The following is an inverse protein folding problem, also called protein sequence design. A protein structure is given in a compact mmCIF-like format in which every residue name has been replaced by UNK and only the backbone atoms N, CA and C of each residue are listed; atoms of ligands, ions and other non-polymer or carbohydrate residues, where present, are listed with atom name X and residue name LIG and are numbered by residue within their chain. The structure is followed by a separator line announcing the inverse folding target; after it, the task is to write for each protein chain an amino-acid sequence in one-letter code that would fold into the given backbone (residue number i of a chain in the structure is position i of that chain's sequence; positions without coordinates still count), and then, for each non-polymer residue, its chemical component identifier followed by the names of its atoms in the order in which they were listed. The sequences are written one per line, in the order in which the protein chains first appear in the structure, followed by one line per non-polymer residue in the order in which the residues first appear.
data_IF_916800456635
#
_entry.id   IF_916800456635
#
_cell.length_a   1.000
_cell.length_b   1.000
_cell.length_c   1.000
_cell.angle_alpha   90.00
_cell.angle_beta   90.00
_cell.angle_gamma   90.00
#
_symmetry.space_group_name_H-M   'P 1'
#
loop_
_entity.id
_entity.type
_entity.pdbx_description
1 polymer ?
#
# COMPACT_ATOMS: atom_id res chain seq x y z
N UNK A 1 87.25 -14.38 -51.76
CA UNK A 1 86.21 -15.27 -52.35
C UNK A 1 85.13 -14.68 -51.81
N UNK A 2 83.91 -13.58 -52.53
CA UNK A 2 82.63 -13.15 -52.22
C UNK A 2 82.19 -13.75 -51.23
N UNK A 3 81.20 -12.77 -50.07
CA UNK A 3 79.72 -12.31 -50.68
C UNK A 3 79.12 -11.51 -49.57
N UNK A 4 79.24 -10.07 -49.54
CA UNK A 4 77.96 -9.80 -48.79
C UNK A 4 76.63 -9.84 -48.22
N UNK A 5 76.43 -8.92 -47.52
CA UNK A 5 75.18 -8.35 -46.62
C UNK A 5 74.64 -8.39 -45.15
N UNK A 6 74.66 -7.41 -44.63
CA UNK A 6 73.90 -6.34 -44.15
C UNK A 6 72.95 -6.13 -43.12
N UNK A 7 72.73 -5.59 -42.34
CA UNK A 7 71.12 -5.43 -41.01
C UNK A 7 71.53 -6.15 -40.11
N UNK A 8 71.20 -5.69 -38.93
CA UNK A 8 70.02 -4.55 -38.68
C UNK A 8 70.02 -4.06 -36.75
N UNK A 9 69.31 -3.05 -36.92
CA UNK A 9 69.74 -2.11 -35.53
C UNK A 9 69.06 -2.29 -34.63
N UNK A 10 69.07 -2.10 -33.31
CA UNK A 10 68.41 -1.36 -32.03
C UNK A 10 67.14 -1.58 -31.74
N UNK A 11 67.21 -1.25 -29.94
CA UNK A 11 66.20 -1.04 -28.53
C UNK A 11 66.07 -1.80 -27.84
N UNK A 12 66.35 -1.04 -27.21
CA UNK A 12 65.84 -1.75 -25.67
C UNK A 12 64.42 -0.67 -25.45
N UNK A 13 63.45 -1.38 -25.22
CA UNK A 13 62.08 -1.00 -24.77
C UNK A 13 61.95 -0.96 -23.15
N UNK A 14 62.28 1.09 -22.73
CA UNK A 14 61.56 1.22 -21.51
C UNK A 14 59.86 1.64 -21.33
N UNK A 15 59.17 0.57 -20.94
CA UNK A 15 58.21 0.71 -20.86
C UNK A 15 57.38 1.90 -19.86
N UNK A 16 56.85 2.92 -19.70
CA UNK A 16 57.09 3.58 -19.07
C UNK A 16 55.34 3.56 -18.97
N UNK A 17 54.50 3.73 -17.80
CA UNK A 17 53.35 3.79 -17.68
C UNK A 17 52.66 4.89 -17.18
N UNK A 18 52.27 5.63 -17.60
CA UNK A 18 52.03 7.19 -17.56
C UNK A 18 50.13 6.53 -17.84
N UNK A 19 49.57 6.85 -16.48
CA UNK A 19 48.25 6.31 -15.91
C UNK A 19 47.69 8.14 -16.29
N UNK A 20 46.70 8.35 -17.65
CA UNK A 20 46.28 9.29 -17.96
C UNK A 20 44.66 9.44 -17.53
N UNK A 21 44.32 9.88 -16.65
CA UNK A 21 43.00 9.42 -16.23
C UNK A 21 42.38 10.86 -16.66
N UNK A 22 41.26 9.89 -17.47
CA UNK A 22 40.52 11.39 -18.31
C UNK A 22 39.19 11.60 -17.46
N UNK A 23 39.58 13.06 -16.74
CA UNK A 23 38.11 13.10 -16.10
C UNK A 23 36.99 13.25 -17.16
N UNK A 24 36.09 12.23 -17.10
CA UNK A 24 34.75 12.87 -17.77
C UNK A 24 33.74 13.14 -16.87
N UNK A 25 34.04 14.67 -16.99
CA UNK A 25 33.01 15.22 -16.16
C UNK A 25 31.90 15.32 -17.17
N UNK A 26 31.22 13.78 -16.57
CA UNK A 26 29.49 14.34 -17.23
C UNK A 26 29.11 15.22 -16.13
N UNK A 27 28.47 15.92 -17.22
CA UNK A 27 27.15 17.27 -16.74
C UNK A 27 26.16 16.46 -15.53
N UNK A 28 26.67 16.38 -14.24
CA UNK A 28 25.52 15.92 -13.59
C UNK A 28 24.32 16.91 -14.09
N UNK A 29 23.46 16.47 -14.61
CA UNK A 29 22.16 16.71 -14.92
C UNK A 29 21.47 16.84 -14.00
N UNK A 30 21.32 17.26 -13.29
CA UNK A 30 20.67 17.75 -11.81
C UNK A 30 19.09 16.91 -12.56
N UNK A 31 18.77 15.73 -11.59
CA UNK A 31 17.33 15.15 -12.15
C UNK A 31 16.99 16.13 -11.86
N UNK A 32 15.96 16.38 -13.15
CA UNK A 32 15.05 17.58 -12.83
C UNK A 32 14.21 16.91 -11.61
N UNK A 33 14.03 17.83 -10.42
CA UNK A 33 12.87 17.50 -9.18
C UNK A 33 11.87 16.60 -10.18
N UNK A 34 11.36 15.68 -10.23
CA UNK A 34 10.47 15.38 -10.34
C UNK A 34 9.70 15.82 -9.12
N UNK A 35 8.36 16.97 -9.15
CA UNK A 35 7.52 17.46 -8.10
C UNK A 35 6.65 16.37 -8.62
N UNK A 36 6.41 15.27 -8.13
CA UNK A 36 5.51 13.76 -8.13
C UNK A 36 4.34 14.66 -7.74
N UNK A 37 3.49 15.12 -8.50
CA UNK A 37 2.18 15.22 -8.20
C UNK A 37 1.45 14.62 -7.05
N UNK A 38 1.18 15.71 -6.12
CA UNK A 38 0.47 14.23 -4.98
C UNK A 38 -0.68 13.81 -5.64
N UNK A 39 -1.12 12.64 -5.20
CA UNK A 39 -1.97 12.25 -6.05
C UNK A 39 -3.65 12.64 -5.75
N UNK A 40 -4.22 12.74 -6.56
CA UNK A 40 -6.00 13.15 -6.31
C UNK A 40 -6.59 12.75 -4.98
N UNK A 41 -6.82 13.67 -4.26
CA UNK A 41 -7.39 13.13 -2.74
C UNK A 41 -9.13 13.19 -3.27
N UNK A 42 -9.66 12.00 -2.49
CA UNK A 42 -11.15 12.26 -2.73
C UNK A 42 -11.47 11.99 -1.24
N UNK A 43 -12.06 12.66 -0.73
CA UNK A 43 -12.89 13.08 0.93
C UNK A 43 -13.78 12.30 0.96
N UNK A 44 -14.25 11.51 1.53
CA UNK A 44 -15.10 10.25 2.37
C UNK A 44 -15.48 10.94 3.56
N UNK A 45 -16.66 11.52 3.35
CA UNK A 45 -16.91 12.43 4.68
C UNK A 45 -18.73 11.81 4.97
N UNK A 46 -18.85 10.94 4.61
CA UNK A 46 -20.12 10.44 4.77
C UNK A 46 -20.70 8.80 4.37
N UNK A 47 -21.53 7.93 4.51
CA UNK A 47 -21.49 6.58 3.85
C UNK A 47 -21.76 6.71 2.87
N UNK A 48 -21.34 5.37 2.14
CA UNK A 48 -21.81 5.04 1.04
C UNK A 48 -22.89 4.27 0.83
N UNK A 49 -23.78 5.32 -0.14
CA UNK A 49 -25.01 4.98 -0.19
C UNK A 49 -25.77 4.20 -1.42
N UNK A 50 -24.95 4.08 -2.84
CA UNK A 50 -24.69 3.89 -3.61
C UNK A 50 -23.43 3.01 -4.26
N UNK A 51 -23.95 2.32 -5.36
CA UNK A 51 -22.46 1.98 -5.46
C UNK A 51 -21.28 2.54 -6.01
N UNK A 52 -20.50 2.22 -5.42
CA UNK A 52 -19.37 3.02 -5.67
C UNK A 52 -17.81 2.42 -6.16
N UNK A 53 -17.09 3.40 -6.92
CA UNK A 53 -16.22 2.11 -7.20
C UNK A 53 -14.66 3.65 -6.88
N UNK A 54 -13.74 3.10 -5.79
CA UNK A 54 -12.64 3.70 -5.64
C UNK A 54 -11.62 2.98 -6.49
N UNK A 55 -10.93 4.27 -7.47
CA UNK A 55 -10.02 3.59 -8.76
C UNK A 55 -8.67 3.79 -8.22
N UNK A 56 -7.73 3.35 -8.73
CA UNK A 56 -6.39 3.18 -9.17
C UNK A 56 -5.74 4.76 -9.46
N UNK A 57 -4.35 5.34 -8.55
CA UNK A 57 -4.00 6.43 -8.49
C UNK A 57 -4.76 7.36 -8.06
N UNK A 58 -5.50 7.15 -6.90
CA UNK A 58 -6.47 7.90 -6.37
C UNK A 58 -6.47 7.63 -4.74
N UNK A 59 -6.63 9.05 -3.67
CA UNK A 59 -5.96 8.84 -2.40
C UNK A 59 -7.77 9.01 -2.25
N UNK A 60 -8.29 8.18 -0.98
CA UNK A 60 -9.30 8.29 -0.63
C UNK A 60 -9.22 8.26 0.94
N UNK A 61 -9.44 9.34 0.99
CA UNK A 61 -9.38 9.95 2.81
C UNK A 61 -10.69 10.18 3.68
N UNK A 62 -10.74 8.79 4.32
CA UNK A 62 -11.87 8.33 5.16
C UNK A 62 -11.68 9.25 6.20
N UNK A 63 -13.16 10.24 6.41
CA UNK A 63 -13.18 11.20 8.15
C UNK A 63 -14.29 10.58 8.71
N UNK A 64 -14.10 9.85 9.97
CA UNK A 64 -14.98 9.81 10.74
C UNK A 64 -15.43 8.26 10.55
N UNK A 65 -16.42 7.51 11.41
CA UNK A 65 -17.58 6.38 10.89
C UNK A 65 -17.79 6.10 9.74
N UNK A 66 -17.34 5.96 8.74
CA UNK A 66 -18.06 5.72 7.48
C UNK A 66 -18.35 4.14 7.31
N UNK A 67 -19.60 4.19 6.75
CA UNK A 67 -20.83 3.19 6.25
C UNK A 67 -20.79 2.64 5.11
N UNK A 68 -20.36 1.51 4.74
CA UNK A 68 -21.46 1.22 3.32
C UNK A 68 -22.42 0.58 3.32
N UNK A 69 -23.15 1.04 3.07
CA UNK A 69 -24.82 0.94 3.16
C UNK A 69 -25.29 -0.93 3.03
N UNK A 70 -25.77 -1.36 4.02
CA UNK A 70 -26.55 -2.74 3.13
C UNK A 70 -27.04 -3.18 1.93
N UNK A 71 -26.47 -3.61 0.97
CA UNK A 71 -27.33 -3.73 -0.55
C UNK A 71 -26.19 -2.88 -1.27
N UNK A 72 -25.47 -2.19 -1.06
CA UNK A 72 -24.70 -1.25 -1.37
C UNK A 72 -23.30 -2.08 -1.64
N UNK A 73 -22.55 -1.98 -2.57
CA UNK A 73 -21.08 -2.35 -3.06
C UNK A 73 -19.85 -1.39 -3.14
N UNK A 74 -19.07 -1.50 -2.54
CA UNK A 74 -17.79 -0.40 -2.26
C UNK A 74 -16.79 -1.36 -3.61
N UNK A 75 -16.29 -0.80 -4.48
CA UNK A 75 -14.99 -1.13 -5.40
C UNK A 75 -14.32 -1.11 -4.93
N UNK A 76 -13.10 -1.64 -4.90
CA UNK A 76 -11.84 -0.79 -4.91
C UNK A 76 -10.75 -1.35 -5.50
N UNK A 77 -10.16 -0.11 -6.82
CA UNK A 77 -9.28 -1.48 -7.69
C UNK A 77 -8.12 -1.59 -7.05
N UNK A 78 -6.95 -2.15 -7.54
CA UNK A 78 -5.54 -2.45 -7.11
C UNK A 78 -4.96 -0.75 -7.66
N UNK A 79 -4.05 -0.39 -6.80
CA UNK A 79 -3.66 0.85 -6.76
C UNK A 79 -4.30 2.04 -6.14
N UNK A 80 -5.69 1.89 -5.68
CA UNK A 80 -5.79 2.54 -4.53
C UNK A 80 -5.63 2.53 -3.54
N UNK A 81 -5.08 4.04 -2.96
CA UNK A 81 -4.50 4.45 -1.41
C UNK A 81 -6.18 4.86 -0.79
N UNK A 82 -6.25 3.64 0.39
CA UNK A 82 -7.08 4.50 1.73
C UNK A 82 -6.58 5.06 2.56
N UNK A 83 -6.98 6.32 3.10
CA UNK A 83 -5.87 7.11 4.08
C UNK A 83 -7.36 7.15 5.15
N UNK A 84 -7.06 7.00 6.20
CA UNK A 84 -8.21 7.33 7.63
C UNK A 84 -7.31 8.39 8.49
N UNK A 85 -8.43 8.94 8.67
CA UNK A 85 -8.09 10.19 9.32
C UNK A 85 -8.23 10.18 10.72
N UNK A 86 -6.72 10.61 11.50
CA UNK A 86 -6.16 10.33 12.75
C UNK A 86 -6.32 11.58 13.75
N UNK A 87 -7.07 11.78 14.65
CA UNK A 87 -7.28 12.76 15.54
C UNK A 87 -6.21 13.30 16.10
N UNK A 88 -5.35 14.53 16.34
CA UNK A 88 -4.31 14.63 17.10
C UNK A 88 -4.42 14.46 18.58
N UNK A 89 -5.76 14.61 19.37
CA UNK A 89 -5.96 13.91 20.48
C UNK A 89 -7.50 13.48 20.25
N UNK A 90 -7.87 12.47 21.50
CA UNK A 90 -8.78 11.65 20.98
C UNK A 90 -10.37 12.43 21.94
N UNK A 91 -9.70 13.86 22.25
CA UNK A 91 -10.92 14.78 22.67
C UNK A 91 -11.54 15.15 21.36
N UNK A 92 -11.06 15.25 20.32
CA UNK A 92 -11.47 15.96 19.25
C UNK A 92 -12.42 15.07 18.19
N UNK A 93 -12.10 14.11 18.17
CA UNK A 93 -12.88 13.01 17.67
C UNK A 93 -12.74 11.17 17.71
N UNK A 94 -13.61 10.45 17.48
CA UNK A 94 -12.95 8.79 17.17
C UNK A 94 -11.90 8.72 16.26
N UNK A 95 -11.52 7.78 16.16
CA UNK A 95 -10.14 7.57 15.19
C UNK A 95 -11.28 6.93 14.38
N UNK A 96 -10.77 7.25 13.11
CA UNK A 96 -11.78 6.85 11.33
C UNK A 96 -11.84 5.71 11.60
N UNK A 97 -12.50 5.02 10.70
CA UNK A 97 -13.73 3.63 10.64
C UNK A 97 -14.19 3.73 9.18
N UNK A 98 -14.25 2.53 8.29
CA UNK A 98 -15.14 1.85 7.27
C UNK A 98 -15.46 0.28 7.93
N UNK A 99 -17.19 0.81 7.97
CA UNK A 99 -18.05 -0.37 8.26
C UNK A 99 -18.26 -0.71 7.15
N UNK A 100 -18.76 -2.34 6.56
CA UNK A 100 -19.26 -2.38 5.59
C UNK A 100 -20.45 -3.37 6.19
N UNK A 101 -21.33 -2.77 5.67
CA UNK A 101 -22.69 -3.68 6.16
C UNK A 101 -23.55 -4.27 4.46
N UNK A 102 -22.85 -3.83 3.76
CA UNK A 102 -23.30 -4.19 2.21
C UNK A 102 -21.51 -4.92 1.82
N UNK A 103 -21.31 -4.53 0.54
CA UNK A 103 -20.30 -5.86 0.03
C UNK A 103 -19.28 -4.73 -0.58
N UNK A 104 -17.87 -5.36 -0.07
CA UNK A 104 -16.09 -4.61 -0.49
C UNK A 104 -15.70 -5.59 -1.55
N UNK A 105 -15.89 -5.59 -2.45
CA UNK A 105 -14.69 -6.39 -3.43
C UNK A 105 -13.80 -5.19 -4.30
N UNK A 106 -12.49 -6.09 -3.86
CA UNK A 106 -11.12 -5.76 -5.00
C UNK A 106 -11.13 -6.06 -6.29
N UNK A 107 -10.72 -5.46 -6.81
CA UNK A 107 -10.37 -5.72 -8.68
C UNK A 107 -9.28 -5.18 -9.04
N UNK A 108 -8.68 -6.13 -10.01
CA UNK A 108 -7.25 -5.43 -10.47
C UNK A 108 -6.22 -5.37 -9.80
N UNK A 109 -6.15 -6.46 -8.89
CA UNK A 109 -5.53 -6.54 -7.59
C UNK A 109 -4.49 -7.23 -8.21
N UNK A 110 -2.61 -6.69 -7.77
CA UNK A 110 -1.69 -8.00 -8.31
C UNK A 110 -0.36 -7.72 -7.15
N UNK A 111 0.45 -8.50 -7.21
CA UNK A 111 1.28 -8.56 -6.32
C UNK A 111 2.53 -7.35 -6.30
N UNK A 112 2.46 -6.70 -7.13
CA UNK A 112 3.46 -5.32 -7.30
C UNK A 112 2.91 -4.38 -6.34
N UNK A 113 3.29 -3.52 -5.76
CA UNK A 113 2.90 -2.43 -4.76
C UNK A 113 1.75 -1.22 -5.12
N UNK A 114 2.46 -1.27 -6.68
CA UNK A 114 1.22 0.12 -7.17
C UNK A 114 0.34 -0.79 -8.17
N UNK A 115 0.05 -2.17 -7.62
CA UNK A 115 -0.96 -2.38 -7.98
C UNK A 115 -2.15 -3.01 -6.61
N UNK A 116 -1.43 -3.12 -5.70
CA UNK A 116 -2.27 -3.39 -4.41
C UNK A 116 -2.91 -2.24 -3.65
N UNK A 117 -4.16 -2.96 -3.28
CA UNK A 117 -5.20 -1.86 -2.88
C UNK A 117 -4.22 -1.47 -1.28
N UNK A 118 -4.16 -0.33 -0.85
CA UNK A 118 -3.09 0.01 0.19
C UNK A 118 -4.27 0.74 1.28
N UNK A 119 -4.28 0.21 2.57
CA UNK A 119 -5.01 1.06 3.52
C UNK A 119 -4.04 1.45 4.69
N UNK A 120 -3.78 2.97 5.33
CA UNK A 120 -3.08 3.48 5.94
C UNK A 120 -3.55 4.44 6.98
N UNK A 121 -2.63 5.18 7.34
CA UNK A 121 -2.36 6.28 8.15
C UNK A 121 -2.57 7.66 7.27
N UNK A 122 -3.37 8.35 7.27
CA UNK A 122 -3.83 9.83 7.27
C UNK A 122 -2.21 10.51 6.97
N UNK A 123 -1.37 10.36 7.92
CA UNK A 123 0.08 10.72 8.59
C UNK A 123 1.12 9.70 7.55
N UNK A 124 1.35 8.61 6.50
CA UNK A 124 1.62 8.50 5.91
C UNK A 124 2.45 8.92 4.34
N UNK A 125 2.72 10.00 4.85
CA UNK A 125 3.67 10.69 3.21
C UNK A 125 3.98 9.50 2.10
N UNK A 126 4.85 8.63 2.53
CA UNK A 126 5.55 7.56 1.71
C UNK A 126 4.14 6.97 0.46
N UNK A 127 2.84 7.39 0.59
CA UNK A 127 1.81 6.54 0.36
C UNK A 127 0.98 7.72 -0.64
N UNK A 128 0.87 7.68 -2.00
CA UNK A 128 0.15 9.36 -2.49
C UNK A 128 0.40 10.58 -2.22
N UNK A 129 0.98 11.38 -1.16
CA UNK A 129 1.68 12.18 -0.51
C UNK A 129 0.92 12.54 0.73
N UNK A 130 1.09 13.75 1.20
CA UNK A 130 1.08 14.54 2.63
C UNK A 130 -0.58 14.75 2.34
N UNK A 131 -1.56 14.00 3.06
CA UNK A 131 -3.00 14.21 3.10
C UNK A 131 -3.40 14.66 3.85
N UNK A 132 -2.78 15.03 5.12
CA UNK A 132 -3.10 15.87 6.23
C UNK A 132 -2.84 17.50 6.15
N UNK A 133 -1.78 17.42 5.25
CA UNK A 133 -0.73 18.91 5.04
C UNK A 133 0.08 19.45 6.09
N UNK A 134 0.54 18.29 6.85
CA UNK A 134 1.32 18.84 8.28
C UNK A 134 2.76 18.29 7.68
N UNK A 135 3.32 18.66 5.97
CA UNK A 135 4.54 18.20 5.77
C UNK A 135 5.28 16.87 6.19
N UNK A 136 6.01 17.08 7.02
CA UNK A 136 7.03 15.77 7.54
C UNK A 136 6.13 15.95 9.15
N UNK A 137 5.77 16.79 10.05
CA UNK A 137 5.41 16.93 11.57
C UNK A 137 4.87 15.97 12.02
N UNK A 138 4.07 14.95 11.18
CA UNK A 138 3.33 13.69 12.34
C UNK A 138 4.03 12.46 11.20
N UNK A 139 4.29 11.18 12.03
CA UNK A 139 4.58 10.09 11.40
C UNK A 139 3.65 9.23 11.77
N UNK A 140 3.23 8.23 10.66
CA UNK A 140 1.91 7.13 11.45
C UNK A 140 2.39 6.41 12.30
N UNK A 141 1.78 6.12 13.10
CA UNK A 141 2.00 4.73 14.19
C UNK A 141 0.84 3.64 14.17
N UNK A 142 0.84 2.71 14.50
CA UNK A 142 -0.05 1.52 15.17
C UNK A 142 -1.12 2.54 15.94
N UNK A 143 -2.45 1.91 15.16
CA UNK A 143 -3.52 2.56 15.88
C UNK A 143 -3.68 3.84 15.70
N UNK A 144 -3.72 4.53 14.25
CA UNK A 144 -3.87 6.04 13.86
C UNK A 144 -5.22 5.75 13.61
N UNK A 145 -6.09 4.53 13.34
CA UNK A 145 -7.32 4.40 12.44
C UNK A 145 -7.79 2.75 13.61
N UNK A 146 -9.37 3.04 13.23
CA UNK A 146 -9.93 1.80 14.00
C UNK A 146 -9.64 0.74 13.56
N UNK A 147 -10.53 0.80 12.38
CA UNK A 147 -10.41 -0.80 11.14
C UNK A 147 -11.09 -0.55 9.94
N UNK A 148 -11.19 -1.35 9.34
CA UNK A 148 -11.78 -1.81 7.96
C UNK A 148 -12.64 -2.95 8.39
N UNK A 149 -13.97 -3.18 9.00
CA UNK A 149 -14.66 -4.10 9.58
C UNK A 149 -15.87 -4.24 8.64
N UNK A 150 -16.20 -5.78 8.48
CA UNK A 150 -17.19 -6.14 7.36
C UNK A 150 -17.80 -6.67 8.62
N UNK A 151 -19.06 -6.31 7.96
CA UNK A 151 -20.47 -7.05 9.90
C UNK A 151 -21.10 -7.76 9.30
N UNK A 152 -21.30 -8.43 7.72
CA UNK A 152 -22.67 -8.59 6.83
C UNK A 152 -22.01 -10.06 5.54
N UNK A 153 -22.09 -11.09 6.03
CA UNK A 153 -21.61 -12.04 5.26
C UNK A 153 -22.44 -12.79 4.16
N UNK A 154 -22.95 -11.92 3.24
CA UNK A 154 -23.82 -12.33 2.28
C UNK A 154 -23.49 -12.35 1.01
N UNK A 155 -21.62 -12.51 0.66
CA UNK A 155 -21.18 -12.93 -0.43
C UNK A 155 -20.90 -13.94 -0.38
N UNK A 156 -21.11 -14.70 -1.32
CA UNK A 156 -20.29 -16.05 -2.13
C UNK A 156 -19.23 -16.17 -2.43
N UNK A 157 -17.79 -15.78 -2.41
CA UNK A 157 -17.10 -16.19 -1.85
C UNK A 157 -15.87 -14.73 -1.78
N UNK A 158 -15.72 -14.27 -0.56
CA UNK A 158 -14.72 -12.73 -0.85
C UNK A 158 -13.43 -13.32 -0.70
N UNK A 159 -13.02 -13.63 -1.78
CA UNK A 159 -11.36 -13.37 -1.93
C UNK A 159 -10.34 -12.14 -1.69
N UNK A 160 -9.72 -11.95 -0.70
CA UNK A 160 -9.17 -10.67 -0.11
C UNK A 160 -7.53 -11.22 -0.12
N UNK A 161 -6.94 -10.66 -1.48
CA UNK A 161 -5.98 -10.85 -2.06
C UNK A 161 -4.95 -9.23 -1.98
N UNK A 162 -3.54 -9.87 -2.10
CA UNK A 162 -2.94 -8.61 -2.43
C UNK A 162 -3.19 -6.62 -1.72
N UNK A 163 -3.81 -6.96 -0.83
CA UNK A 163 -4.06 -5.71 0.20
C UNK A 163 -2.77 -5.53 0.87
N UNK A 164 -2.39 -4.51 1.59
CA UNK A 164 -1.61 -3.94 2.18
C UNK A 164 -2.31 -3.08 3.69
N UNK A 165 -2.38 -3.82 4.67
CA UNK A 165 -3.25 -3.09 5.64
C UNK A 165 -2.07 -2.79 6.48
N UNK A 166 -2.17 -1.48 6.82
CA UNK A 166 -1.07 -1.05 8.14
C UNK A 166 -1.85 -0.04 8.85
N UNK A 167 -0.69 0.23 10.02
CA UNK A 167 -1.07 1.43 10.83
C UNK A 167 -2.40 1.59 12.00
N UNK A 168 -3.47 0.28 11.23
CA UNK A 168 -4.68 0.42 12.16
C UNK A 168 -4.64 -0.57 13.24
N UNK A 169 -5.67 0.15 13.89
CA UNK A 169 -6.10 -0.51 15.46
C UNK A 169 -6.35 -2.30 15.64
N UNK A 170 -7.26 -2.37 14.43
CA UNK A 170 -8.20 -3.61 13.84
C UNK A 170 -7.77 -3.36 12.42
N UNK A 171 -6.80 -3.96 11.66
CA UNK A 171 -6.00 -3.30 10.35
C UNK A 171 -7.65 -4.20 9.57
N UNK A 172 -7.61 -5.15 9.19
CA UNK A 172 -9.07 -5.71 8.40
C UNK A 172 -9.81 -6.73 9.41
N UNK A 173 -10.96 -6.36 9.87
CA UNK A 173 -11.67 -7.02 11.06
C UNK A 173 -12.95 -7.79 10.14
N UNK A 174 -13.11 -9.18 9.95
CA UNK A 174 -14.39 -10.23 10.20
C UNK A 174 -15.31 -10.00 11.61
N UNK A 175 -16.28 -9.57 11.34
CA UNK A 175 -16.96 -9.72 12.53
C UNK A 175 -18.22 -10.67 11.63
N UNK A 176 -18.18 -11.44 12.57
CA UNK A 176 -19.87 -12.31 12.59
C UNK A 176 -20.87 -11.91 13.67
N UNK A 177 -21.71 -11.13 13.42
CA UNK A 177 -23.15 -11.58 14.11
C UNK A 177 -23.91 -12.49 14.40
N UNK A 178 -23.94 -13.13 13.17
CA UNK A 178 -24.82 -14.66 12.73
C UNK A 178 -24.35 -15.28 12.97
N UNK A 179 -24.91 -16.57 12.90
CA UNK A 179 -24.58 -18.30 13.09
C UNK A 179 -24.08 -18.98 11.90
N UNK A 180 -24.30 -18.39 10.47
CA UNK A 180 -23.89 -19.26 9.64
C UNK A 180 -22.04 -19.37 9.25
N UNK A 181 -21.65 -20.28 9.06
CA UNK A 181 -20.62 -20.87 8.31
C UNK A 181 -20.09 -19.15 7.48
N UNK A 182 -18.84 -19.35 7.48
CA UNK A 182 -18.37 -18.43 6.47
C UNK A 182 -16.71 -19.00 6.08
N UNK A 183 -16.33 -18.73 5.25
CA UNK A 183 -15.51 -19.27 3.99
C UNK A 183 -14.42 -18.13 3.31
N UNK A 184 -13.42 -17.21 4.19
CA UNK A 184 -12.99 -16.50 3.71
C UNK A 184 -11.70 -16.97 2.96
N UNK A 185 -11.15 -16.24 1.73
CA UNK A 185 -9.50 -16.28 1.57
C UNK A 185 -9.07 -15.16 1.37
N UNK A 186 -8.07 -15.46 2.82
CA UNK A 186 -7.36 -14.30 2.94
C UNK A 186 -5.56 -14.61 2.15
N UNK A 187 -5.58 -14.44 1.33
CA UNK A 187 -4.10 -14.71 0.58
C UNK A 187 -3.03 -13.04 0.08
N UNK A 188 -1.75 -13.83 0.23
CA UNK A 188 -0.82 -12.64 -0.30
C UNK A 188 -1.47 -11.44 -0.20
N UNK A 189 -1.48 -11.01 1.16
CA UNK A 189 -1.52 -10.07 2.13
C UNK A 189 -0.45 -9.27 2.92
N UNK A 190 -0.44 -7.76 2.70
CA UNK A 190 1.02 -7.48 4.09
C UNK A 190 0.23 -7.20 4.85
N UNK A 191 0.38 -7.07 6.22
CA UNK A 191 -0.43 -6.51 7.57
C UNK A 191 0.68 -6.29 8.29
N UNK A 192 0.97 -5.02 8.45
CA UNK A 192 2.52 -4.20 9.26
C UNK A 192 2.01 -3.50 9.47
N UNK A 193 2.77 -2.84 11.18
CA UNK A 193 2.42 -1.90 11.92
C UNK A 193 1.34 -1.46 12.09
N UNK A 194 0.45 -2.59 12.22
CA UNK A 194 -1.27 -2.43 12.73
C UNK A 194 -1.19 -3.05 14.65
N UNK A 195 -1.77 -2.57 15.66
CA UNK A 195 -1.77 -3.23 17.05
C UNK A 195 -2.74 -4.41 16.68
N UNK A 196 -3.77 -5.07 15.53
CA UNK A 196 -3.84 -6.00 15.22
C UNK A 196 -4.13 -5.86 13.51
N UNK A 197 -3.58 -6.97 12.87
CA UNK A 197 -3.81 -7.29 11.24
C UNK A 197 -4.85 -7.38 10.60
N UNK A 198 -5.34 -9.05 11.41
CA UNK A 198 -5.99 -9.40 10.51
C UNK A 198 -6.54 -10.11 12.36
N UNK A 199 -8.63 -9.73 12.34
CA UNK A 199 -8.90 -10.14 13.01
C UNK A 199 -10.00 -10.99 12.49
N UNK A 200 -10.65 -12.36 13.12
CA UNK A 200 -11.64 -12.98 12.57
C UNK A 200 -12.27 -13.23 13.82
N UNK A 201 -13.51 -12.90 14.17
CA UNK A 201 -14.28 -13.04 14.99
C UNK A 201 -16.20 -13.27 15.02
N UNK A 202 -16.69 -14.24 15.84
CA UNK A 202 -17.93 -14.72 15.53
C UNK A 202 -18.43 -14.10 17.60
N UNK A 203 -19.80 -13.73 17.18
CA UNK A 203 -20.60 -13.89 18.59
C UNK A 203 -21.21 -14.78 18.29
N UNK A 204 -21.48 -15.56 17.88
CA UNK A 204 -22.34 -16.97 17.95
C UNK A 204 -21.65 -18.58 17.51
N UNK A 205 -22.61 -19.49 17.65
CA UNK A 205 -22.29 -20.21 17.09
C UNK A 205 -21.77 -20.61 15.27
N UNK A 206 -20.88 -20.08 15.13
CA UNK A 206 -19.99 -20.31 13.73
C UNK A 206 -18.82 -20.89 13.71
N UNK A 207 -18.71 -21.52 12.13
CA UNK A 207 -17.18 -22.09 12.20
C UNK A 207 -16.38 -20.76 11.31
N UNK A 208 -15.16 -20.41 11.20
CA UNK A 208 -14.41 -19.84 9.87
C UNK A 208 -14.16 -21.49 9.46
N UNK A 209 -14.20 -21.38 8.01
CA UNK A 209 -13.99 -22.25 6.97
C UNK A 209 -13.03 -22.16 5.96
N UNK A 210 -13.10 -20.72 5.86
CA UNK A 210 -12.03 -20.48 4.82
C UNK A 210 -10.23 -20.67 5.22
N UNK A 211 -10.15 -19.76 4.45
CA UNK A 211 -8.08 -19.63 4.08
C UNK A 211 -7.19 -18.60 4.41
N UNK A 212 -6.32 -19.07 5.22
CA UNK A 212 -5.20 -17.73 5.21
C UNK A 212 -4.10 -18.22 5.11
N UNK A 213 -3.58 -17.64 3.63
CA UNK A 213 -2.52 -18.30 3.51
C UNK A 213 -1.56 -17.66 2.78
N UNK A 214 -0.37 -17.17 2.53
CA UNK A 214 0.86 -16.54 2.29
C UNK A 214 1.15 -15.17 2.65
N UNK A 215 0.30 -14.66 3.51
CA UNK A 215 0.41 -13.36 4.24
C UNK A 215 1.35 -13.15 5.03
N UNK A 216 2.20 -12.02 4.75
CA UNK A 216 3.01 -11.69 5.95
C UNK A 216 1.81 -10.53 7.33
N UNK A 217 2.52 -10.95 8.41
CA UNK A 217 1.79 -10.70 9.66
C UNK A 217 3.32 -10.08 10.87
#
# INVERSE_FOLDING_TARGET
MTQKSRRTSVFAIFTLVVVLSLLLTMPVQAAKNQQITPWPVVGVLGNITAPTTWSAGSVYYVMGDIYVNAGVTLTIEGGAIVKFWTPIDPTIGPLSSLTVNGSLRFINTGPADAQRVIFTSDRDDTLGGDTNGDEQQTLPAPGDWDYVRLTNWINTDPVYEYLNVRYGKSGLEMYNAGATNFAPVFANNIFVENTCGLTLSYNSNGYITGEVRDNIF
#
